data_IF_596971271878
#
_entry.id   IF_596971271878
#
_cell.length_a   1.000
_cell.length_b   1.000
_cell.length_c   1.000
_cell.angle_alpha   90.00
_cell.angle_beta   90.00
_cell.angle_gamma   90.00
#
_symmetry.space_group_name_H-M   'P 1'
#
loop_
_entity.id
_entity.type
_entity.pdbx_description
1 polymer ?
#
# COMPACT_ATOMS: atom_id res chain seq x y z
N UNK A 1 -27.50 32.76 -28.80
CA UNK A 1 -28.28 33.04 -29.79
C UNK A 1 -30.12 32.15 -28.81
N UNK A 2 -29.89 31.53 -27.90
CA UNK A 2 -30.92 31.13 -26.52
C UNK A 2 -31.72 32.55 -25.83
N UNK A 3 -31.17 33.17 -25.94
CA UNK A 3 -31.06 34.77 -24.61
C UNK A 3 -31.96 35.66 -25.63
N UNK A 4 -31.11 36.07 -27.17
CA UNK A 4 -32.32 36.66 -27.71
C UNK A 4 -33.35 36.09 -28.24
N UNK A 5 -33.66 35.03 -28.31
CA UNK A 5 -34.61 34.64 -28.89
C UNK A 5 -36.36 34.53 -27.22
N UNK A 6 -35.68 34.64 -25.60
CA UNK A 6 -35.98 34.84 -24.94
C UNK A 6 -36.54 36.29 -24.39
N UNK A 7 -35.84 37.14 -25.22
CA UNK A 7 -35.88 38.75 -24.74
C UNK A 7 -37.23 38.82 -25.89
N UNK A 8 -37.32 38.52 -26.97
CA UNK A 8 -38.32 38.82 -28.33
C UNK A 8 -39.74 37.46 -28.17
N UNK A 9 -39.95 37.16 -26.34
CA UNK A 9 -41.16 36.14 -26.49
C UNK A 9 -41.32 34.95 -27.29
N UNK A 10 -40.26 34.64 -28.04
CA UNK A 10 -40.69 33.39 -29.06
C UNK A 10 -40.09 31.67 -28.18
N UNK A 11 -41.13 31.58 -27.38
CA UNK A 11 -41.38 30.11 -26.93
C UNK A 11 -40.42 29.14 -27.35
N UNK A 12 -40.72 28.94 -28.28
CA UNK A 12 -40.63 27.51 -29.15
C UNK A 12 -39.24 27.73 -29.28
N UNK A 13 -38.82 28.92 -30.08
CA UNK A 13 -37.26 28.96 -31.21
C UNK A 13 -36.26 28.70 -29.62
N UNK A 14 -37.15 29.33 -28.25
CA UNK A 14 -36.34 29.69 -26.89
C UNK A 14 -35.70 28.37 -26.24
N UNK A 15 -37.30 27.02 -26.55
CA UNK A 15 -37.00 26.19 -25.86
C UNK A 15 -35.93 25.27 -27.27
N UNK A 16 -36.44 25.26 -28.35
CA UNK A 16 -35.01 24.52 -29.47
C UNK A 16 -33.58 24.91 -28.68
N UNK A 17 -33.34 26.43 -28.95
CA UNK A 17 -31.92 26.69 -28.68
C UNK A 17 -31.58 26.22 -27.11
N UNK A 18 -32.42 26.46 -26.30
CA UNK A 18 -31.95 25.91 -24.87
C UNK A 18 -31.41 24.30 -24.85
N UNK A 19 -32.35 23.65 -25.67
CA UNK A 19 -32.35 22.01 -25.33
C UNK A 19 -30.66 21.83 -26.53
N UNK A 20 -30.73 22.63 -27.42
CA UNK A 20 -29.61 22.52 -28.49
C UNK A 20 -27.94 23.24 -27.61
N UNK A 21 -28.44 23.96 -27.25
CA UNK A 21 -27.40 24.53 -26.10
C UNK A 21 -26.87 23.60 -25.20
N UNK A 22 -28.00 22.66 -24.30
CA UNK A 22 -27.30 22.07 -23.18
C UNK A 22 -27.14 20.67 -23.74
N UNK A 23 -27.78 20.08 -24.80
CA UNK A 23 -26.99 19.13 -25.67
C UNK A 23 -25.57 19.32 -26.27
N UNK A 24 -25.37 20.17 -26.19
CA UNK A 24 -24.41 20.55 -27.22
C UNK A 24 -22.94 21.18 -25.51
N UNK A 25 -23.44 21.16 -24.62
CA UNK A 25 -22.73 21.02 -23.70
C UNK A 25 -22.72 19.76 -23.00
N UNK A 26 -23.63 19.12 -22.83
CA UNK A 26 -23.57 17.77 -22.72
C UNK A 26 -22.83 16.78 -23.08
N UNK A 27 -23.24 16.96 -24.66
CA UNK A 27 -21.88 15.85 -25.05
C UNK A 27 -20.23 16.54 -25.02
N UNK A 28 -20.14 17.35 -24.97
CA UNK A 28 -18.76 18.38 -24.76
C UNK A 28 -17.73 17.63 -23.29
N UNK A 29 -18.98 17.79 -22.58
CA UNK A 29 -18.42 17.27 -21.27
C UNK A 29 -18.17 15.77 -21.34
N UNK A 30 -19.09 15.20 -22.48
CA UNK A 30 -19.18 13.79 -22.31
C UNK A 30 -17.62 13.18 -22.92
N UNK A 31 -17.15 13.74 -24.21
CA UNK A 31 -16.24 13.63 -24.51
C UNK A 31 -15.10 13.73 -24.25
N UNK A 32 -14.75 15.60 -23.41
CA UNK A 32 -14.05 15.73 -22.39
C UNK A 32 -13.27 14.50 -21.64
N UNK A 33 -14.01 13.87 -20.46
CA UNK A 33 -14.11 13.09 -19.86
C UNK A 33 -13.75 11.14 -20.83
N UNK A 34 -14.51 11.17 -21.71
CA UNK A 34 -13.90 9.96 -22.41
C UNK A 34 -12.86 9.79 -22.97
N UNK A 35 -12.50 11.49 -23.24
CA UNK A 35 -10.73 11.19 -24.01
C UNK A 35 -10.28 11.26 -22.95
N UNK A 36 -10.23 12.18 -21.75
CA UNK A 36 -9.01 12.11 -20.59
C UNK A 36 -9.00 10.66 -20.10
N UNK A 37 -10.19 9.42 -20.27
CA UNK A 37 -9.72 8.18 -19.78
C UNK A 37 -9.05 7.51 -21.02
N UNK A 38 -9.44 7.19 -21.61
CA UNK A 38 -8.74 6.70 -23.12
C UNK A 38 -7.52 7.40 -23.68
N UNK A 39 -7.13 8.38 -23.25
CA UNK A 39 -5.33 8.45 -23.25
C UNK A 39 -4.61 8.36 -22.17
N UNK A 40 -5.20 8.07 -20.87
CA UNK A 40 -4.46 7.74 -19.78
C UNK A 40 -4.01 6.19 -19.17
N UNK A 41 -2.87 5.73 -19.57
CA UNK A 41 -2.15 4.46 -19.39
C UNK A 41 -1.74 4.60 -18.10
N UNK A 42 -2.13 5.73 -17.20
CA UNK A 42 -1.55 6.29 -16.04
C UNK A 42 -2.48 5.94 -14.66
N UNK A 43 -2.97 5.46 -13.73
CA UNK A 43 -3.74 5.44 -12.96
C UNK A 43 -3.85 6.47 -11.76
N UNK A 44 -2.85 7.62 -11.49
CA UNK A 44 -2.70 8.47 -11.02
C UNK A 44 -3.42 9.75 -11.83
N UNK A 45 -3.57 9.37 -13.32
CA UNK A 45 -4.66 10.66 -13.95
C UNK A 45 -5.61 9.96 -14.04
N UNK A 46 -6.12 8.93 -13.89
CA UNK A 46 -7.37 7.89 -13.88
C UNK A 46 -7.84 8.55 -12.39
N UNK A 47 -7.22 8.36 -11.83
CA UNK A 47 -7.72 8.75 -10.25
C UNK A 47 -8.26 10.66 -10.22
N UNK A 48 -7.73 11.32 -10.74
CA UNK A 48 -7.83 12.95 -11.30
C UNK A 48 -9.13 13.10 -11.77
N UNK A 49 -9.24 12.49 -12.66
CA UNK A 49 -10.45 12.29 -13.65
C UNK A 49 -12.03 11.86 -12.76
N UNK A 50 -11.54 10.74 -12.16
CA UNK A 50 -12.92 10.18 -10.96
C UNK A 50 -13.00 11.43 -9.91
N UNK A 51 -12.03 11.61 -9.11
CA UNK A 51 -11.90 13.20 -8.50
C UNK A 51 -12.95 14.37 -8.77
N UNK A 52 -12.69 14.34 -10.27
CA UNK A 52 -13.06 15.89 -10.79
C UNK A 52 -14.70 15.16 -11.47
N UNK A 53 -15.46 14.03 -11.62
CA UNK A 53 -16.31 14.05 -11.35
C UNK A 53 -17.33 13.47 -10.35
N UNK A 54 -16.94 13.09 -9.25
CA UNK A 54 -17.56 13.16 -7.83
C UNK A 54 -17.49 14.45 -7.48
N UNK A 55 -18.57 15.22 -6.37
CA UNK A 55 -18.40 15.80 -6.29
C UNK A 55 -17.80 16.40 -4.54
N UNK A 56 -17.04 16.70 -4.14
CA UNK A 56 -16.18 17.12 -3.19
C UNK A 56 -16.55 16.63 -1.96
N UNK A 57 -17.74 15.95 -1.97
CA UNK A 57 -18.57 15.27 -0.13
C UNK A 57 -17.30 15.42 0.81
N UNK A 58 -17.33 15.97 1.93
CA UNK A 58 -16.58 16.03 2.64
C UNK A 58 -16.96 15.17 4.00
N UNK A 59 -17.29 13.79 3.07
CA UNK A 59 -17.07 12.74 4.25
C UNK A 59 -16.22 12.15 4.89
N UNK A 60 -15.12 12.89 5.12
CA UNK A 60 -14.30 11.55 7.10
C UNK A 60 -15.43 11.14 6.81
N UNK A 61 -14.95 9.59 7.12
CA UNK A 61 -15.90 8.68 8.01
C UNK A 61 -14.82 8.85 9.32
N UNK A 62 -15.61 9.77 10.30
CA UNK A 62 -15.30 10.26 11.03
C UNK A 62 -15.50 9.20 12.47
N UNK A 63 -16.25 8.32 12.53
CA UNK A 63 -16.66 7.18 12.72
C UNK A 63 -16.34 5.63 12.72
N UNK A 64 -15.31 5.09 13.64
CA UNK A 64 -15.31 3.29 13.82
C UNK A 64 -16.31 2.85 14.68
N UNK A 65 -17.00 1.65 14.62
CA UNK A 65 -17.13 0.98 15.47
C UNK A 65 -16.70 0.18 16.08
N UNK A 66 -16.32 0.00 17.34
CA UNK A 66 -15.13 -1.17 17.91
C UNK A 66 -16.36 -2.43 18.26
N UNK A 67 -15.18 -3.26 18.52
CA UNK A 67 -15.83 -4.41 18.87
C UNK A 67 -16.91 -4.93 19.95
N UNK A 68 -16.55 -3.68 20.64
CA UNK A 68 -17.75 -3.41 22.05
C UNK A 68 -19.13 -2.65 21.51
N UNK A 69 -19.43 -2.49 20.39
CA UNK A 69 -20.70 -1.90 19.72
C UNK A 69 -21.04 -0.44 19.57
N UNK A 70 -19.53 0.10 20.24
CA UNK A 70 -19.06 1.57 20.94
C UNK A 70 -19.00 2.33 19.41
N UNK A 71 -19.33 3.81 19.15
CA UNK A 71 -18.88 4.33 18.13
C UNK A 71 -17.72 5.39 18.53
N UNK A 72 -16.35 5.23 18.16
CA UNK A 72 -15.36 5.95 18.52
C UNK A 72 -15.20 6.93 17.13
N UNK A 73 -14.72 8.38 17.91
CA UNK A 73 -14.58 8.95 17.15
C UNK A 73 -13.27 9.89 17.06
N UNK A 74 -12.00 9.38 18.43
CA UNK A 74 -10.79 9.80 18.26
C UNK A 74 -10.02 9.16 17.24
N UNK A 75 -9.14 9.89 16.49
CA UNK A 75 -8.19 9.32 15.71
C UNK A 75 -7.48 8.38 16.50
N UNK A 76 -6.89 8.63 17.56
CA UNK A 76 -5.74 7.74 18.56
C UNK A 76 -6.49 6.09 18.60
N UNK A 77 -7.82 6.75 19.02
CA UNK A 77 -9.13 5.67 19.39
C UNK A 77 -9.00 4.46 18.05
N UNK A 78 -9.16 5.18 16.93
CA UNK A 78 -9.62 4.44 15.66
C UNK A 78 -7.97 3.63 15.50
N UNK A 79 -7.31 4.37 15.30
CA UNK A 79 -5.82 3.85 15.19
C UNK A 79 -5.19 2.58 16.34
N UNK A 80 -4.93 2.64 17.20
CA UNK A 80 -5.25 1.72 18.48
C UNK A 80 -6.44 0.58 18.04
N UNK A 81 -7.52 0.61 17.80
CA UNK A 81 -8.09 -0.78 17.38
C UNK A 81 -8.11 -0.86 16.26
N UNK A 82 -7.36 -0.46 15.63
CA UNK A 82 -6.93 -1.34 14.26
C UNK A 82 -5.74 -2.09 14.67
N UNK A 83 -4.40 -1.33 15.36
CA UNK A 83 -3.57 -2.18 15.69
C UNK A 83 -3.69 -3.27 16.16
N UNK A 84 -4.54 -3.25 17.84
CA UNK A 84 -4.73 -4.61 18.47
C UNK A 84 -6.16 -5.15 17.41
N UNK A 85 -6.44 -4.80 16.40
CA UNK A 85 -7.40 -5.85 15.39
C UNK A 85 -5.88 -6.82 14.73
N UNK A 86 -4.94 -6.01 13.81
CA UNK A 86 -3.79 -6.52 12.95
C UNK A 86 -2.87 -7.24 13.92
N UNK A 87 -2.79 -6.94 14.96
CA UNK A 87 -1.64 -7.89 16.13
C UNK A 87 -1.90 -9.01 16.27
N UNK A 88 -3.67 -9.16 16.92
CA UNK A 88 -4.43 -9.99 17.62
C UNK A 88 -4.97 -11.32 16.33
N UNK A 89 -5.39 -10.56 15.28
CA UNK A 89 -5.46 -11.56 14.53
C UNK A 89 -5.38 -13.04 14.63
N UNK A 90 -3.54 -12.89 14.47
CA UNK A 90 -2.62 -14.28 14.62
C UNK A 90 -3.53 -15.42 16.04
N UNK A 91 -3.49 -14.50 17.19
CA UNK A 91 -3.70 -15.49 18.20
C UNK A 91 -5.33 -15.33 18.48
N UNK A 92 -6.21 -14.72 17.91
CA UNK A 92 -7.73 -15.18 17.65
C UNK A 92 -7.74 -16.26 17.05
N UNK A 93 -7.27 -16.34 15.97
CA UNK A 93 -7.04 -17.47 14.54
C UNK A 93 -6.78 -18.65 15.61
N UNK A 94 -5.76 -18.28 16.28
CA UNK A 94 -4.92 -19.51 17.02
C UNK A 94 -6.24 -20.57 18.16
N UNK A 95 -6.82 -19.40 19.16
CA UNK A 95 -7.87 -19.71 20.36
C UNK A 95 -9.20 -19.89 19.68
N UNK A 96 -9.43 -19.58 18.54
CA UNK A 96 -10.62 -20.23 17.39
C UNK A 96 -10.60 -21.45 17.40
N UNK A 97 -9.61 -22.54 17.42
CA UNK A 97 -9.42 -23.76 16.97
C UNK A 97 -9.09 -23.82 15.66
N UNK A 98 -9.36 -23.18 15.19
CA UNK A 98 -8.60 -23.16 13.46
C UNK A 98 -6.93 -23.28 13.48
N UNK A 99 -6.14 -23.28 14.24
CA UNK A 99 -5.07 -23.34 14.60
C UNK A 99 -4.94 -24.96 15.08
N UNK A 100 -4.88 -26.06 14.78
CA UNK A 100 -4.10 -26.97 15.91
C UNK A 100 -2.58 -26.93 16.05
N UNK A 101 -2.18 -26.34 17.26
CA UNK A 101 -1.09 -26.63 17.17
C UNK A 101 0.06 -27.76 16.27
N UNK A 102 0.43 -27.62 15.39
CA UNK A 102 0.96 -28.87 14.96
C UNK A 102 2.09 -29.85 15.86
N UNK A 103 1.45 -30.13 16.84
CA UNK A 103 1.90 -31.41 17.81
C UNK A 103 2.51 -32.02 16.87
N UNK A 104 3.78 -32.27 16.62
CA UNK A 104 4.59 -33.15 15.78
C UNK A 104 3.52 -33.30 14.39
N UNK A 105 3.79 -32.64 13.69
CA UNK A 105 3.20 -32.85 12.04
C UNK A 105 4.76 -33.94 11.76
N UNK A 106 3.93 -35.31 11.62
CA UNK A 106 4.74 -36.04 10.81
C UNK A 106 4.80 -35.23 9.53
N UNK A 107 6.04 -34.83 9.07
CA UNK A 107 6.73 -34.09 8.34
C UNK A 107 7.06 -35.69 6.93
N UNK A 108 6.93 -36.78 7.53
CA UNK A 108 7.38 -37.77 6.68
C UNK A 108 6.35 -37.52 4.93
N UNK A 109 5.30 -36.77 4.99
CA UNK A 109 4.71 -36.93 3.86
C UNK A 109 5.35 -35.87 3.21
N UNK A 110 5.61 -34.51 3.69
CA UNK A 110 6.64 -33.60 3.64
C UNK A 110 7.87 -33.69 2.37
N UNK A 111 8.48 -34.47 3.46
CA UNK A 111 10.15 -34.99 3.05
C UNK A 111 9.85 -36.01 2.10
N UNK A 112 9.28 -36.73 1.84
CA UNK A 112 8.55 -37.88 1.19
C UNK A 112 8.19 -37.20 -0.45
N UNK A 113 7.63 -36.01 -0.73
CA UNK A 113 7.25 -35.30 -1.01
C UNK A 113 8.45 -34.53 -2.05
N UNK A 114 9.05 -34.04 -1.28
CA UNK A 114 10.24 -33.23 -1.36
C UNK A 114 11.26 -34.13 -2.07
N UNK A 115 11.45 -35.17 -1.32
CA UNK A 115 12.40 -36.45 -1.74
C UNK A 115 12.11 -37.07 -3.02
N UNK A 116 10.97 -37.15 -3.28
CA UNK A 116 10.57 -37.71 -4.75
C UNK A 116 10.91 -36.52 -5.78
N UNK A 117 10.48 -34.98 -5.71
CA UNK A 117 10.65 -34.06 -6.43
C UNK A 117 11.79 -33.17 -6.37
N UNK A 118 12.80 -33.52 -5.72
CA UNK A 118 14.31 -32.75 -5.51
C UNK A 118 15.38 -33.84 -6.28
N UNK A 119 16.16 -32.96 -6.98
CA UNK A 119 16.96 -33.80 -8.06
C UNK A 119 18.10 -34.17 -6.34
N UNK A 120 18.50 -35.66 -6.72
CA UNK A 120 19.56 -35.92 -5.07
C UNK A 120 20.71 -35.63 -5.30
N UNK A 121 21.17 -34.07 -6.03
CA UNK A 121 22.23 -33.57 -6.23
C UNK A 121 21.68 -32.10 -6.28
N UNK A 122 20.68 -31.55 -5.98
CA UNK A 122 20.49 -30.20 -5.91
C UNK A 122 20.40 -29.77 -4.25
N UNK A 123 21.20 -28.79 -3.84
CA UNK A 123 21.20 -28.18 -2.71
C UNK A 123 20.82 -26.64 -2.79
N UNK A 124 19.38 -26.17 -1.93
CA UNK A 124 19.02 -24.91 -1.40
C UNK A 124 20.59 -23.99 -1.46
N UNK A 125 20.47 -23.68 -2.47
CA UNK A 125 21.76 -21.89 -2.25
C UNK A 125 21.15 -20.82 -2.51
N UNK A 126 21.23 -19.94 -1.47
CA UNK A 126 21.15 -17.84 -1.84
C UNK A 126 22.46 -18.14 -2.56
N UNK A 127 22.01 -17.64 -4.00
CA UNK A 127 23.58 -16.46 -4.64
C UNK A 127 23.84 -15.60 -3.77
N UNK A 128 25.27 -15.25 -3.72
CA UNK A 128 25.81 -14.06 -3.08
C UNK A 128 25.58 -12.81 -3.73
N UNK A 129 24.91 -11.91 -3.39
CA UNK A 129 24.51 -10.68 -3.65
C UNK A 129 25.64 -9.69 -4.74
N UNK A 130 25.44 -9.20 -5.48
CA UNK A 130 26.18 -8.72 -6.22
C UNK A 130 26.00 -7.17 -5.95
N UNK A 131 27.41 -6.45 -5.81
CA UNK A 131 27.57 -5.43 -5.66
C UNK A 131 26.70 -4.10 -6.50
N UNK A 132 27.32 -4.18 -7.78
CA UNK A 132 26.57 -3.22 -8.96
C UNK A 132 25.01 -3.76 -9.17
N UNK A 133 24.50 -5.21 -8.86
CA UNK A 133 22.85 -5.08 -8.88
C UNK A 133 22.32 -4.22 -7.40
N UNK A 134 23.09 -4.24 -5.98
CA UNK A 134 22.96 -3.74 -4.92
C UNK A 134 22.97 -2.17 -5.44
N UNK A 135 23.81 -1.92 -5.64
CA UNK A 135 24.11 -0.35 -6.08
C UNK A 135 22.36 0.26 -7.09
N UNK A 136 22.54 -0.24 -8.54
CA UNK A 136 21.23 -0.39 -9.16
C UNK A 136 19.98 -0.23 -8.04
N UNK A 137 19.92 -1.42 -7.05
CA UNK A 137 18.65 -1.45 -6.11
C UNK A 137 18.41 0.28 -5.52
N UNK A 138 19.85 0.34 -4.78
CA UNK A 138 19.54 1.66 -4.10
C UNK A 138 19.30 2.43 -5.04
N UNK A 139 19.64 2.78 -6.26
CA UNK A 139 19.41 3.94 -7.36
C UNK A 139 18.28 3.71 -7.77
N UNK A 140 17.46 2.58 -7.80
CA UNK A 140 16.00 2.40 -8.27
C UNK A 140 15.10 3.17 -7.08
N UNK A 141 15.72 3.29 -5.80
CA UNK A 141 14.25 3.87 -5.31
C UNK A 141 13.95 4.61 -4.94
N UNK A 142 12.44 4.45 -4.51
CA UNK A 142 11.59 6.23 -4.60
C UNK A 142 11.26 6.94 -3.61
N UNK A 143 11.83 8.30 -4.09
CA UNK A 143 12.74 9.27 -2.89
C UNK A 143 11.05 9.14 -1.94
N UNK A 144 9.75 8.82 -2.75
CA UNK A 144 8.65 9.33 -1.68
C UNK A 144 8.02 9.14 -0.53
N UNK A 145 8.82 7.22 -0.84
CA UNK A 145 8.29 6.42 0.10
C UNK A 145 8.64 6.35 1.86
N UNK A 146 7.47 6.25 2.35
CA UNK A 146 8.10 6.26 3.76
C UNK A 146 9.45 5.32 4.20
N UNK A 147 10.10 6.98 5.51
CA UNK A 147 11.38 5.98 6.24
C UNK A 147 11.00 4.43 6.58
N UNK A 148 11.91 3.85 7.25
CA UNK A 148 11.84 2.38 7.59
C UNK A 148 12.10 3.13 9.35
N UNK A 149 12.09 1.98 9.36
CA UNK A 149 12.29 1.97 11.47
C UNK A 149 13.04 2.83 11.74
N UNK A 150 14.26 2.58 10.88
CA UNK A 150 15.65 3.48 11.14
C UNK A 150 15.41 5.02 10.72
N UNK A 151 14.31 5.50 10.25
CA UNK A 151 14.20 6.62 10.13
C UNK A 151 14.90 7.30 8.92
N UNK A 152 15.42 6.39 8.10
CA UNK A 152 16.32 6.93 7.37
C UNK A 152 15.75 6.89 6.08
N UNK A 153 15.15 8.01 5.47
CA UNK A 153 14.73 8.38 4.40
C UNK A 153 15.42 7.85 3.09
N UNK A 154 14.69 7.26 2.07
CA UNK A 154 14.93 6.66 0.62
C UNK A 154 15.78 7.68 -0.33
N UNK A 155 15.04 8.51 -0.10
CA UNK A 155 16.18 10.16 -0.42
C UNK A 155 17.48 9.64 -0.10
N UNK A 156 17.84 9.60 1.28
CA UNK A 156 19.14 9.52 1.72
C UNK A 156 19.94 8.50 1.16
N UNK A 157 19.18 7.67 1.49
CA UNK A 157 19.76 6.27 0.81
C UNK A 157 20.47 6.09 -0.29
N UNK A 158 19.34 6.54 -1.37
CA UNK A 158 20.21 6.73 -2.69
C UNK A 158 20.92 7.90 -3.05
N UNK A 159 21.17 8.82 -2.28
CA UNK A 159 22.37 9.66 -2.47
C UNK A 159 23.48 8.96 -1.94
N UNK A 160 23.37 7.97 -0.77
CA UNK A 160 24.68 7.48 0.03
C UNK A 160 25.12 6.32 -1.18
N UNK A 161 24.44 5.75 -1.51
CA UNK A 161 24.73 4.61 -2.58
C UNK A 161 25.92 4.29 -3.25
N UNK A 162 26.60 5.11 -3.93
CA UNK A 162 28.02 4.97 -4.20
C UNK A 162 29.32 4.32 -2.86
N UNK A 163 28.70 5.19 -1.64
CA UNK A 163 29.54 4.87 -0.16
C UNK A 163 28.88 3.47 0.29
N UNK A 164 27.50 3.26 0.04
CA UNK A 164 27.09 1.77 1.25
C UNK A 164 27.00 0.65 0.65
N UNK A 165 26.87 0.55 -0.71
CA UNK A 165 26.91 0.08 -1.62
C UNK A 165 27.96 -1.34 -1.67
N UNK A 166 29.46 -0.94 -1.55
CA UNK A 166 30.15 -1.68 -1.00
C UNK A 166 30.05 -2.89 0.39
N UNK A 167 29.93 -2.06 1.31
CA UNK A 167 29.89 -2.07 2.90
C UNK A 167 28.66 -3.48 3.34
N UNK A 168 27.36 -2.80 1.98
CA UNK A 168 26.19 -3.43 2.69
C UNK A 168 25.94 -4.96 1.64
N UNK A 169 26.88 -5.09 0.89
CA UNK A 169 27.17 -6.08 -0.28
C UNK A 169 27.81 -6.96 1.24
N UNK A 170 28.76 -6.80 1.34
CA UNK A 170 29.85 -7.86 2.29
C UNK A 170 28.73 -8.00 3.38
N UNK A 171 27.93 -7.42 3.98
CA UNK A 171 27.24 -7.51 5.33
C UNK A 171 26.22 -8.67 4.54
N UNK A 172 25.51 -8.51 3.42
CA UNK A 172 24.10 -9.19 3.26
C UNK A 172 25.61 -10.35 2.36
N UNK A 173 26.33 -10.48 2.27
CA UNK A 173 27.04 -12.29 1.85
C UNK A 173 27.30 -12.58 3.14
N UNK A 174 27.80 -11.80 4.13
CA UNK A 174 27.95 -12.50 5.54
C UNK A 174 26.89 -13.40 5.99
N UNK A 175 25.86 -12.52 6.08
CA UNK A 175 24.36 -12.84 6.22
C UNK A 175 23.95 -14.32 5.69
N UNK A 176 24.07 -14.43 4.73
CA UNK A 176 23.88 -15.53 3.57
C UNK A 176 24.28 -16.51 4.09
N UNK A 177 26.18 -16.36 4.31
CA UNK A 177 27.27 -17.19 4.28
C UNK A 177 26.69 -18.05 5.93
N UNK A 178 26.75 -17.29 6.74
CA UNK A 178 26.46 -17.78 8.15
C UNK A 178 24.67 -17.90 8.67
N UNK A 179 24.20 -17.63 8.26
CA UNK A 179 22.62 -17.60 8.12
C UNK A 179 22.51 -16.93 9.53
N UNK A 180 23.26 -16.00 9.89
CA UNK A 180 22.51 -15.29 11.18
C UNK A 180 22.04 -13.83 10.60
N UNK A 181 21.38 -13.77 11.22
CA UNK A 181 20.59 -12.12 10.78
C UNK A 181 20.12 -11.23 12.25
N UNK A 182 20.42 -10.37 12.07
CA UNK A 182 20.26 -9.27 12.98
C UNK A 182 18.58 -9.07 13.23
N UNK A 183 18.37 -9.39 14.65
CA UNK A 183 17.02 -9.00 15.28
C UNK A 183 16.54 -7.56 14.70
N UNK A 184 17.56 -6.69 14.42
CA UNK A 184 16.57 -5.56 13.86
C UNK A 184 16.10 -5.60 12.49
N UNK A 185 16.80 -6.44 11.73
CA UNK A 185 16.18 -6.82 10.03
C UNK A 185 14.79 -7.60 10.32
N UNK A 186 14.50 -8.60 11.70
CA UNK A 186 13.38 -9.32 11.77
C UNK A 186 11.71 -8.17 11.99
N UNK A 187 12.12 -6.84 12.40
CA UNK A 187 11.28 -6.02 13.27
C UNK A 187 10.50 -5.43 11.77
N UNK A 188 9.11 -5.81 11.83
CA UNK A 188 8.49 -5.07 10.57
C UNK A 188 7.74 -4.25 10.97
N UNK A 189 7.62 -2.76 10.69
CA UNK A 189 7.06 -1.57 10.91
C UNK A 189 5.37 -1.75 9.80
N UNK A 190 4.55 -1.71 10.41
CA UNK A 190 2.96 -1.51 9.82
C UNK A 190 2.76 -0.12 9.76
N UNK A 191 2.56 1.01 8.67
CA UNK A 191 2.39 2.10 8.41
C UNK A 191 0.32 2.01 7.88
N UNK A 192 -0.21 1.63 8.74
CA UNK A 192 -1.58 2.55 8.63
C UNK A 192 -2.04 3.62 7.79
N UNK A 193 -1.77 4.04 7.06
CA UNK A 193 -2.38 5.30 6.05
C UNK A 193 -3.65 5.41 5.89
N UNK A 194 -4.66 6.06 6.68
CA UNK A 194 -5.40 6.97 6.24
C UNK A 194 -5.46 8.55 5.22
N UNK A 195 -6.84 7.70 4.15
CA UNK A 195 -6.60 8.71 3.19
C UNK A 195 -6.92 9.93 3.52
N UNK A 196 -7.00 10.61 4.39
CA UNK A 196 -7.71 11.77 4.56
C UNK A 196 -7.13 13.24 4.01
N UNK A 197 -8.02 13.97 2.84
CA UNK A 197 -7.64 14.53 2.66
C UNK A 197 -7.05 16.26 3.13
N UNK A 198 -5.90 16.47 3.44
CA UNK A 198 -5.58 17.80 3.61
C UNK A 198 -4.91 18.42 5.46
N UNK A 199 -3.50 18.37 5.38
CA UNK A 199 -2.23 17.76 5.95
C UNK A 199 -1.95 16.17 6.51
N UNK A 200 -1.03 15.94 5.93
CA UNK A 200 -0.28 14.51 6.48
C UNK A 200 0.16 15.07 7.79
N UNK A 201 -0.77 14.57 8.51
CA UNK A 201 -0.61 14.25 10.51
C UNK A 201 -0.29 12.70 9.99
N UNK A 202 1.10 12.72 9.73
CA UNK A 202 1.49 10.85 10.05
C UNK A 202 1.73 10.71 11.85
N UNK A 203 0.77 10.45 12.15
CA UNK A 203 0.52 9.46 13.63
C UNK A 203 1.80 8.28 13.11
N UNK A 204 2.93 8.52 13.60
CA UNK A 204 3.82 7.02 12.78
C UNK A 204 3.23 6.58 14.53
N UNK A 205 2.19 5.63 14.02
CA UNK A 205 2.24 4.54 14.88
C UNK A 205 2.98 3.42 14.86
N UNK A 206 4.22 3.13 15.43
CA UNK A 206 5.39 1.71 15.35
C UNK A 206 4.29 0.84 15.71
N UNK A 207 4.66 -0.39 15.45
CA UNK A 207 4.09 -1.81 16.13
C UNK A 207 5.59 -2.28 15.54
N UNK A 208 6.02 -2.71 16.90
CA UNK A 208 7.34 -3.52 16.96
C UNK A 208 7.10 -5.23 17.34
N UNK A 209 7.24 -6.05 16.57
CA UNK A 209 6.55 -7.79 16.80
C UNK A 209 8.20 -7.82 17.02
N UNK A 210 8.70 -8.32 18.64
CA UNK A 210 9.56 -9.08 18.82
C UNK A 210 9.09 -10.49 18.77
N UNK A 211 9.72 -11.03 18.01
CA UNK A 211 9.68 -12.45 17.94
C UNK A 211 11.03 -12.91 19.14
N UNK A 212 10.41 -13.36 20.38
CA UNK A 212 11.07 -13.95 20.88
C UNK A 212 11.72 -15.28 20.80
N UNK A 213 13.34 -15.14 20.20
CA UNK A 213 13.76 -16.55 19.62
C UNK A 213 13.99 -16.81 21.30
N UNK A 214 13.14 -18.36 21.39
CA UNK A 214 13.45 -19.79 22.04
C UNK A 214 14.56 -20.46 22.02
N UNK A 215 15.60 -19.94 22.78
CA UNK A 215 16.96 -20.39 22.82
C UNK A 215 16.69 -21.89 22.98
N UNK A 216 17.72 -22.35 21.96
CA UNK A 216 17.86 -24.23 21.48
C UNK A 216 19.22 -24.16 21.52
#
# INVERSE_FOLDING_TARGET
MRDKYNALGLWSEYRFWRNKTKQIVDNSKKNYYKNMVKDSNDPKTLWKCLHSLNPKVKNTPYELATEDNNTTKSKKCIADTFNNFFTSCAEKLREQGSYTPVNKADFSNLSKFVKNKLHKHEKFSIPPVNMNELFNELAKLDINKASGMDNIGPKILRLSAPFIASPLTYIFNRMIDTGIYPSLLKNAKINISKRAEGKEFIEKITITETLHEEDH
#
